data_IF_501502486897
#
_entry.id   IF_501502486897
#
_cell.length_a   1.000
_cell.length_b   1.000
_cell.length_c   1.000
_cell.angle_alpha   90.00
_cell.angle_beta   90.00
_cell.angle_gamma   90.00
#
_symmetry.space_group_name_H-M   'P 1'
#
loop_
_entity.id
_entity.type
_entity.pdbx_description
1 polymer ?
#
# COMPACT_ATOMS: atom_id res chain seq x y z
N UNK A 1 14.18 36.61 19.74
CA UNK A 1 14.22 35.25 20.32
C UNK A 1 14.09 34.69 18.71
N UNK A 2 14.80 33.29 18.62
CA UNK A 2 14.56 32.88 17.53
C UNK A 2 13.56 32.12 17.83
N UNK A 3 12.92 32.27 16.77
CA UNK A 3 11.69 31.28 16.69
C UNK A 3 12.13 29.96 16.63
N UNK A 4 11.29 29.21 17.99
CA UNK A 4 11.52 27.94 17.79
C UNK A 4 11.28 27.21 17.00
N UNK A 5 11.87 26.66 16.40
CA UNK A 5 11.12 25.58 15.34
C UNK A 5 10.55 24.69 15.90
N UNK A 6 9.21 23.82 15.48
CA UNK A 6 8.58 22.72 15.85
C UNK A 6 9.61 22.17 16.22
N UNK A 7 9.88 21.33 17.00
CA UNK A 7 10.45 19.88 17.97
C UNK A 7 9.39 19.15 16.52
N UNK A 8 9.79 18.19 15.56
CA UNK A 8 9.44 17.17 14.79
C UNK A 8 9.91 15.77 15.58
N UNK A 9 9.42 15.08 15.97
CA UNK A 9 9.61 13.64 16.49
C UNK A 9 8.86 13.08 15.30
N UNK A 10 9.56 12.01 14.44
CA UNK A 10 9.75 10.40 13.92
C UNK A 10 9.63 9.65 14.73
N UNK A 11 8.20 9.06 15.11
CA UNK A 11 8.39 7.95 15.44
C UNK A 11 8.09 6.52 14.43
N UNK A 12 8.38 6.11 14.25
CA UNK A 12 7.72 4.40 13.22
C UNK A 12 7.26 3.34 13.74
N UNK A 13 6.02 2.82 13.39
CA UNK A 13 5.49 1.86 13.80
C UNK A 13 5.52 0.56 12.81
N UNK A 14 5.02 -0.13 13.58
CA UNK A 14 5.12 -1.86 12.40
C UNK A 14 3.75 -2.06 12.28
N UNK A 15 2.25 -1.55 13.16
CA UNK A 15 1.41 -1.48 13.49
C UNK A 15 0.63 -0.33 14.01
N UNK A 16 -0.63 -0.26 13.59
CA UNK A 16 -1.31 1.61 14.00
C UNK A 16 -2.33 1.58 13.81
N UNK A 17 -3.00 1.55 14.73
CA UNK A 17 -4.77 1.61 15.33
C UNK A 17 -5.12 2.95 14.62
N UNK A 18 -6.19 3.47 13.95
CA UNK A 18 -6.75 4.45 13.93
C UNK A 18 -8.13 4.22 13.39
N UNK A 19 -9.23 5.00 13.99
CA UNK A 19 -10.65 4.71 13.78
C UNK A 19 -11.12 3.15 13.81
N UNK A 20 -10.77 2.39 14.48
CA UNK A 20 -11.46 1.31 14.52
C UNK A 20 -10.36 0.17 13.59
N UNK A 21 -9.82 0.73 12.63
CA UNK A 21 -8.97 -0.11 11.79
C UNK A 21 -7.37 -0.57 12.14
N UNK A 22 -6.68 -1.38 12.18
CA UNK A 22 -5.56 -1.88 11.93
C UNK A 22 -4.62 -1.86 10.93
N UNK A 23 -3.41 -1.03 10.75
CA UNK A 23 -2.71 -1.11 9.42
C UNK A 23 -1.20 -1.87 9.62
N UNK A 24 -1.00 -2.88 9.50
CA UNK A 24 0.29 -3.01 9.36
C UNK A 24 1.20 -3.36 8.51
N UNK A 25 2.51 -3.00 8.62
CA UNK A 25 3.85 -3.05 7.48
C UNK A 25 3.91 -4.16 6.65
N UNK A 26 3.77 -4.15 5.90
CA UNK A 26 4.64 -5.72 5.02
C UNK A 26 5.04 -6.64 6.16
N UNK A 27 6.23 -6.10 6.55
CA UNK A 27 7.22 -6.74 7.14
C UNK A 27 6.62 -7.23 8.37
N UNK A 28 5.54 -6.90 8.72
CA UNK A 28 4.58 -7.24 10.15
C UNK A 28 3.72 -8.40 9.29
N UNK A 29 3.24 -8.15 8.54
CA UNK A 29 2.16 -8.89 7.87
C UNK A 29 2.82 -10.19 7.38
N UNK A 30 4.20 -10.54 7.45
CA UNK A 30 4.74 -11.50 6.59
C UNK A 30 4.78 -12.70 8.14
N UNK A 31 4.94 -11.92 9.60
CA UNK A 31 4.67 -12.53 10.82
C UNK A 31 2.99 -13.03 11.34
N UNK A 32 2.26 -12.86 10.77
CA UNK A 32 1.02 -12.48 11.07
C UNK A 32 0.35 -13.79 10.20
N UNK A 33 -0.74 -13.83 10.69
CA UNK A 33 -1.77 -14.85 9.96
C UNK A 33 -2.66 -14.29 8.81
N UNK A 34 -3.05 -12.82 9.51
CA UNK A 34 -3.99 -12.31 8.55
C UNK A 34 -3.19 -10.97 8.02
N UNK A 35 -3.29 -10.49 6.82
CA UNK A 35 -2.97 -9.50 6.29
C UNK A 35 -3.50 -8.11 6.77
N UNK A 36 -2.88 -6.83 6.53
CA UNK A 36 -3.50 -6.34 6.93
C UNK A 36 -2.63 -4.33 6.64
N UNK A 37 -1.80 -5.10 5.30
CA UNK A 37 -0.89 -4.04 4.95
C UNK A 37 -1.17 -3.18 2.95
N UNK A 38 -2.48 -4.48 3.12
CA UNK A 38 -3.03 -3.49 1.68
C UNK A 38 -3.35 -2.48 2.06
N UNK A 39 -3.64 -1.28 0.94
CA UNK A 39 -4.35 -0.43 0.67
C UNK A 39 -4.90 0.18 -0.71
N UNK A 40 -5.99 0.83 -0.93
CA UNK A 40 -6.38 1.52 -2.10
C UNK A 40 -6.73 3.16 -2.09
N UNK A 41 -6.21 3.79 -2.69
CA UNK A 41 -6.14 5.10 -2.93
C UNK A 41 -7.19 5.80 -4.05
N UNK A 42 -8.08 6.54 -3.96
CA UNK A 42 -8.64 6.91 -5.42
C UNK A 42 -7.93 8.61 -5.51
N UNK A 43 -7.84 9.02 -6.83
CA UNK A 43 -7.26 10.29 -6.90
C UNK A 43 -7.93 10.56 -8.11
N UNK A 44 -8.49 11.87 -8.19
CA UNK A 44 -9.34 12.69 -9.38
C UNK A 44 -8.54 13.10 -9.89
N UNK A 45 -8.33 13.06 -11.20
CA UNK A 45 -7.28 13.63 -11.84
C UNK A 45 -8.57 15.51 -12.78
N UNK A 46 -7.59 15.83 -13.07
CA UNK A 46 -7.74 17.43 -13.19
C UNK A 46 -8.59 17.07 -14.91
N UNK A 47 -9.20 16.33 -15.45
CA UNK A 47 -10.32 15.73 -16.15
C UNK A 47 -11.55 15.31 -15.69
N UNK A 48 -11.34 14.75 -14.05
CA UNK A 48 -12.88 14.60 -13.60
C UNK A 48 -12.20 12.84 -13.96
N UNK A 49 -11.60 12.30 -14.11
CA UNK A 49 -11.65 10.75 -14.21
C UNK A 49 -10.88 10.55 -12.77
N UNK A 50 -11.15 9.57 -12.73
CA UNK A 50 -11.01 8.60 -11.01
C UNK A 50 -10.15 7.36 -11.30
N UNK A 51 -8.76 7.37 -10.89
CA UNK A 51 -8.09 6.57 -10.64
C UNK A 51 -7.46 5.68 -9.23
N UNK A 52 -7.95 4.46 -9.43
CA UNK A 52 -7.54 3.83 -8.18
C UNK A 52 -6.32 3.03 -8.08
N UNK A 53 -5.47 3.42 -6.69
CA UNK A 53 -4.08 3.29 -6.67
C UNK A 53 -4.29 1.47 -5.83
N UNK A 54 -2.98 0.80 -5.96
CA UNK A 54 -3.21 -0.39 -5.39
C UNK A 54 -1.83 -0.19 -4.39
N UNK A 55 -1.51 -0.75 -3.50
CA UNK A 55 -0.34 -0.49 -2.66
C UNK A 55 -0.21 -1.12 -1.28
N UNK A 56 0.54 -1.34 -0.98
CA UNK A 56 0.92 -2.09 0.80
C UNK A 56 1.99 -1.02 1.27
N UNK A 57 1.70 -1.52 2.50
CA UNK A 57 2.14 -0.16 3.87
C UNK A 57 3.64 -0.58 3.65
N UNK A 58 4.83 0.06 3.21
CA UNK A 58 6.17 -0.19 3.78
C UNK A 58 6.44 0.33 5.15
N UNK A 59 5.97 1.49 5.61
CA UNK A 59 6.32 2.17 6.84
C UNK A 59 5.16 2.74 7.45
N UNK A 60 5.05 3.21 8.69
CA UNK A 60 4.02 3.90 9.50
C UNK A 60 4.61 5.01 10.08
N UNK A 61 4.47 6.29 9.98
CA UNK A 61 5.51 7.22 10.95
C UNK A 61 4.34 7.80 11.44
N UNK A 62 4.53 8.31 12.25
CA UNK A 62 3.43 9.11 13.20
C UNK A 62 4.25 10.30 13.49
N UNK A 63 3.97 11.84 13.03
CA UNK A 63 5.02 12.97 13.11
C UNK A 63 4.33 13.71 14.19
N UNK A 64 5.12 13.60 15.36
CA UNK A 64 5.18 14.50 16.54
C UNK A 64 4.81 15.67 16.66
N UNK A 65 4.35 16.62 16.26
CA UNK A 65 4.24 18.24 16.14
C UNK A 65 3.87 18.45 17.77
N UNK A 66 4.35 19.80 18.38
CA UNK A 66 4.34 19.99 19.12
C UNK A 66 2.94 20.30 20.03
N UNK A 67 2.38 20.64 21.01
CA UNK A 67 0.79 20.33 21.60
C UNK A 67 0.16 19.11 20.88
N UNK A 68 1.09 18.27 21.36
CA UNK A 68 -0.01 16.92 21.34
C UNK A 68 -0.58 16.66 19.82
N UNK A 69 0.41 17.34 18.68
CA UNK A 69 -0.90 17.14 17.40
C UNK A 69 0.15 15.84 16.80
N UNK A 70 -0.44 15.03 16.50
CA UNK A 70 0.48 13.90 15.63
C UNK A 70 -0.67 13.35 14.24
N UNK A 71 0.38 13.01 13.46
CA UNK A 71 0.07 13.03 12.10
C UNK A 71 0.59 11.53 11.63
N UNK A 72 -0.54 10.92 11.38
CA UNK A 72 0.09 9.57 10.92
C UNK A 72 0.46 9.37 9.32
N UNK A 73 1.45 9.33 8.61
CA UNK A 73 1.49 8.75 7.49
C UNK A 73 2.17 7.80 6.74
N UNK A 74 1.64 6.84 5.92
CA UNK A 74 1.77 5.62 5.39
C UNK A 74 2.63 5.83 4.31
N UNK A 75 3.73 5.38 4.38
CA UNK A 75 4.65 4.65 3.27
C UNK A 75 4.69 4.15 2.81
N UNK A 76 3.81 4.19 1.30
CA UNK A 76 3.78 3.11 0.55
C UNK A 76 4.67 2.50 -0.73
N UNK A 77 4.56 0.93 -1.08
CA UNK A 77 4.80 0.72 -2.25
C UNK A 77 3.69 0.89 -3.09
N UNK A 78 3.61 1.71 -4.60
CA UNK A 78 2.55 1.52 -4.87
C UNK A 78 2.55 0.72 -6.14
N UNK A 79 1.38 0.07 -6.48
CA UNK A 79 1.53 -0.39 -7.86
C UNK A 79 1.59 -0.04 -9.06
N UNK A 80 2.12 -0.42 -10.25
CA UNK A 80 2.53 0.44 -11.55
C UNK A 80 0.88 0.36 -11.77
N UNK A 81 0.72 1.06 -12.67
CA UNK A 81 -1.33 0.75 -13.47
C UNK A 81 -1.03 1.01 -14.56
N UNK A 82 -0.11 1.11 -15.34
CA UNK A 82 0.33 0.11 -16.34
C UNK A 82 1.51 -0.81 -16.84
N UNK A 83 1.50 -1.21 -17.94
CA UNK A 83 2.38 -2.33 -18.05
C UNK A 83 2.30 -3.73 -17.40
N UNK A 84 0.79 -3.92 -17.23
CA UNK A 84 0.28 -4.83 -16.45
C UNK A 84 0.28 -5.14 -14.97
N UNK A 85 0.23 -4.09 -14.94
CA UNK A 85 0.42 -4.02 -12.27
C UNK A 85 -0.82 -3.60 -12.56
N UNK A 86 -1.98 -3.76 -12.79
CA UNK A 86 -3.35 -3.46 -12.65
C UNK A 86 -3.89 -4.12 -13.77
N UNK A 87 -4.69 -5.48 -13.74
CA UNK A 87 -5.62 -5.65 -14.75
C UNK A 87 -7.22 -6.21 -14.39
N UNK A 88 -7.78 -6.10 -14.92
CA UNK A 88 -9.35 -6.33 -14.54
C UNK A 88 -9.78 -7.84 -15.36
N UNK A 89 -9.87 -8.44 -14.83
CA UNK A 89 -10.51 -9.90 -15.07
C UNK A 89 -12.24 -9.47 -15.81
N UNK A 90 -12.24 -9.42 -16.97
CA UNK A 90 -13.41 -9.04 -17.55
C UNK A 90 -14.51 -10.17 -17.40
N UNK A 91 -14.31 -11.38 -17.19
CA UNK A 91 -15.27 -12.68 -16.69
C UNK A 91 -15.77 -12.08 -16.14
N UNK A 92 -14.91 -11.84 -14.83
CA UNK A 92 -15.66 -12.38 -13.21
C UNK A 92 -15.30 -10.91 -12.53
N UNK A 93 -15.58 -9.89 -13.15
CA UNK A 93 -14.85 -8.37 -12.80
C UNK A 93 -13.85 -8.78 -11.84
N UNK A 94 -13.10 -9.21 -11.41
CA UNK A 94 -11.86 -9.06 -10.32
C UNK A 94 -10.70 -8.01 -10.93
N UNK A 95 -10.23 -7.58 -10.16
CA UNK A 95 -9.35 -6.92 -10.23
C UNK A 95 -7.81 -7.56 -9.61
N UNK A 96 -7.26 -8.02 -10.68
CA UNK A 96 -5.51 -8.80 -10.64
C UNK A 96 -4.67 -7.42 -10.17
N UNK A 97 -3.77 -7.28 -9.33
CA UNK A 97 -2.81 -6.45 -8.87
C UNK A 97 -1.72 -7.39 -8.60
N UNK A 98 -0.61 -6.83 -9.68
CA UNK A 98 0.99 -7.28 -9.48
C UNK A 98 1.52 -6.38 -8.64
N UNK A 99 1.68 -6.92 -7.05
CA UNK A 99 2.60 -6.09 -6.29
C UNK A 99 4.21 -6.02 -6.37
N UNK A 100 4.48 -6.43 -7.54
CA UNK A 100 5.61 -6.89 -7.50
C UNK A 100 6.14 -5.72 -8.76
N UNK A 101 5.34 -4.92 -9.30
CA UNK A 101 5.15 -4.25 -10.67
C UNK A 101 5.49 -2.74 -9.83
N UNK A 102 6.15 -1.88 -9.40
CA UNK A 102 6.44 -1.14 -8.52
C UNK A 102 6.53 0.35 -9.11
N UNK A 103 5.46 1.49 -8.99
CA UNK A 103 5.86 2.87 -9.44
C UNK A 103 5.42 3.80 -8.74
N UNK A 104 5.65 4.57 -9.23
CA UNK A 104 5.83 6.08 -8.50
C UNK A 104 6.25 6.16 -6.87
N UNK A 105 7.48 6.14 -7.45
CA UNK A 105 8.41 6.11 -6.07
C UNK A 105 8.51 7.21 -5.59
N UNK A 106 8.34 8.60 -6.11
CA UNK A 106 8.53 9.89 -6.33
C UNK A 106 7.64 10.68 -4.93
N UNK A 107 6.67 10.11 -4.92
CA UNK A 107 5.69 10.30 -3.34
C UNK A 107 4.99 9.22 -3.18
N UNK A 108 5.85 8.81 -2.09
CA UNK A 108 5.25 7.11 -1.75
C UNK A 108 4.69 7.92 -0.21
N UNK A 109 4.56 9.24 0.22
CA UNK A 109 3.42 9.12 1.49
C UNK A 109 2.14 9.74 1.09
N UNK A 110 1.45 8.67 2.32
CA UNK A 110 0.25 9.15 2.32
C UNK A 110 -0.40 9.46 3.45
N UNK A 111 -1.55 10.69 4.05
CA UNK A 111 -2.29 10.53 4.96
C UNK A 111 -3.23 9.17 5.28
N UNK A 112 -3.41 8.48 6.77
CA UNK A 112 -4.10 7.45 6.93
C UNK A 112 -5.17 7.89 6.18
N UNK A 113 -6.02 9.35 6.33
CA UNK A 113 -7.41 8.95 5.97
C UNK A 113 -7.54 8.88 4.70
N UNK A 114 -6.58 8.97 3.64
CA UNK A 114 -6.97 9.10 2.28
C UNK A 114 -6.45 7.72 1.80
N UNK A 115 -6.76 6.98 2.71
CA UNK A 115 -6.45 5.39 2.42
C UNK A 115 -7.26 4.35 2.64
N UNK A 116 -8.25 3.69 1.86
CA UNK A 116 -8.56 2.67 2.44
C UNK A 116 -7.85 1.45 2.68
N UNK A 117 -8.22 0.07 3.50
CA UNK A 117 -7.40 -0.74 3.84
C UNK A 117 -8.52 -2.15 2.87
N UNK A 118 -7.65 -3.29 2.47
CA UNK A 118 -7.87 -4.00 1.52
C UNK A 118 -6.94 -4.83 1.87
N UNK A 119 -7.60 -6.36 1.37
CA UNK A 119 -7.12 -7.44 2.07
C UNK A 119 -6.64 -8.08 0.23
N UNK A 120 -5.63 -8.21 0.00
CA UNK A 120 -5.17 -9.18 -1.47
C UNK A 120 -5.23 -10.45 -1.19
N UNK A 121 -5.70 -11.55 -2.22
CA UNK A 121 -6.17 -12.82 -2.20
C UNK A 121 -4.87 -13.15 -3.24
N UNK A 122 -4.50 -14.42 -2.71
CA UNK A 122 -3.84 -14.98 -3.48
C UNK A 122 -4.07 -15.32 -4.75
N UNK A 123 -3.83 -14.96 -5.97
CA UNK A 123 -4.71 -15.73 -7.20
C UNK A 123 -3.97 -17.79 -7.95
N UNK A 124 -4.59 -18.41 -7.08
CA UNK A 124 -4.18 -19.68 -7.01
C UNK A 124 -4.58 -20.05 -8.61
N UNK A 125 -5.20 -19.28 -9.33
CA UNK A 125 -5.63 -20.21 -10.66
C UNK A 125 -4.38 -19.93 -11.56
N UNK A 126 -3.93 -19.36 -11.87
CA UNK A 126 -2.47 -19.26 -12.59
C UNK A 126 -1.35 -20.02 -11.96
N UNK A 127 -1.60 -21.45 -12.58
CA UNK A 127 -0.55 -22.14 -12.07
C UNK A 127 0.78 -22.14 -12.35
N UNK A 128 1.71 -21.85 -12.12
CA UNK A 128 3.50 -21.48 -12.54
C UNK A 128 3.68 -22.48 -13.56
N UNK A 129 4.09 -21.75 -14.62
CA UNK A 129 4.50 -22.23 -15.58
C UNK A 129 5.51 -23.55 -15.35
N UNK A 130 5.22 -24.50 -16.19
CA UNK A 130 5.95 -25.52 -16.12
C UNK A 130 7.53 -25.09 -16.50
N UNK A 131 7.95 -24.44 -16.90
CA UNK A 131 9.29 -23.91 -17.52
C UNK A 131 10.53 -24.25 -16.69
N UNK A 132 10.91 -24.07 -16.60
CA UNK A 132 12.30 -24.00 -15.96
C UNK A 132 12.25 -23.03 -15.51
N UNK A 133 12.77 -22.28 -15.59
CA UNK A 133 12.93 -21.41 -14.73
C UNK A 133 12.46 -20.86 -14.04
N UNK A 134 12.12 -21.13 -13.88
CA UNK A 134 11.02 -20.73 -12.20
C UNK A 134 11.96 -20.63 -11.09
N UNK A 135 12.99 -20.33 -11.61
CA UNK A 135 13.58 -20.38 -10.10
C UNK A 135 13.07 -18.86 -9.78
N UNK A 136 13.18 -17.95 -11.22
CA UNK A 136 12.68 -16.36 -11.00
C UNK A 136 11.34 -17.41 -9.51
N UNK A 137 11.61 -15.84 -8.55
CA UNK A 137 10.10 -15.40 -7.77
C UNK A 137 9.06 -15.56 -8.17
N UNK A 138 8.83 -16.20 -7.21
CA UNK A 138 6.96 -16.16 -8.12
C UNK A 138 6.47 -15.12 -7.84
N UNK A 139 5.86 -13.98 -8.49
CA UNK A 139 5.32 -13.03 -8.90
C UNK A 139 4.14 -13.04 -7.63
N UNK A 140 3.87 -12.07 -6.99
CA UNK A 140 2.59 -11.85 -6.27
C UNK A 140 1.72 -11.11 -7.29
N UNK A 141 0.60 -11.85 -7.39
CA UNK A 141 -0.44 -11.40 -7.75
C UNK A 141 -1.27 -12.15 -7.49
N UNK A 142 -2.11 -10.72 -6.68
CA UNK A 142 -3.15 -10.74 -5.70
C UNK A 142 -4.43 -10.22 -6.68
N UNK A 143 -5.82 -11.05 -5.81
CA UNK A 143 -6.95 -10.89 -6.49
C UNK A 143 -7.62 -10.26 -5.61
N UNK A 144 -8.64 -9.07 -5.81
CA UNK A 144 -9.26 -8.29 -4.61
C UNK A 144 -10.69 -8.65 -5.00
#
# INVERSE_FOLDING_TARGET
MLARQPAWHVLTYKGYEINGNTFYTVSQDKKNINQNSGVHMDATEPNGDIHTYYGCIEEIWELDYAHNFKVPLLRCQWVKMTGGGVLVDKEYGMTIVDLNNIGYRNDPFVLVADVNQLFYVKDMSTKPKRGKHDEKKPTNESAI
#
